data_IF_196093881414
#
_entry.id   IF_196093881414
#
_cell.length_a   1.000
_cell.length_b   1.000
_cell.length_c   1.000
_cell.angle_alpha   90.00
_cell.angle_beta   90.00
_cell.angle_gamma   90.00
#
_symmetry.space_group_name_H-M   'P 1'
#
loop_
_entity.id
_entity.type
_entity.pdbx_description
1 polymer ?
#
# COMPACT_ATOMS: atom_id res chain seq x y z
N UNK A 1 -18.09 -42.92 20.36
CA UNK A 1 -18.08 -41.08 21.15
C UNK A 1 -19.34 -40.75 19.50
N UNK A 2 -20.26 -40.28 19.91
CA UNK A 2 -21.05 -39.79 18.53
C UNK A 2 -20.47 -38.16 18.87
N UNK A 3 -19.56 -37.65 17.88
CA UNK A 3 -18.73 -35.86 17.46
C UNK A 3 -20.80 -35.13 17.32
N UNK A 4 -20.58 -34.42 17.90
CA UNK A 4 -21.98 -33.56 17.67
C UNK A 4 -21.69 -33.16 16.03
N UNK A 5 -22.62 -32.34 15.71
CA UNK A 5 -22.75 -31.51 14.15
C UNK A 5 -22.13 -30.53 14.04
N UNK A 6 -21.88 -29.72 15.29
CA UNK A 6 -20.91 -28.68 15.30
C UNK A 6 -19.34 -29.04 15.26
N UNK A 7 -18.75 -30.42 16.24
CA UNK A 7 -17.87 -30.54 16.47
C UNK A 7 -17.17 -31.49 14.72
N UNK A 8 -18.09 -32.03 14.05
CA UNK A 8 -17.77 -32.24 12.92
C UNK A 8 -17.45 -31.57 11.83
N UNK A 9 -18.06 -29.99 11.93
CA UNK A 9 -18.14 -29.15 11.21
C UNK A 9 -16.89 -28.67 11.38
N UNK A 10 -16.26 -28.19 12.80
CA UNK A 10 -14.86 -27.81 12.75
C UNK A 10 -13.83 -28.88 12.36
N UNK A 11 -13.82 -30.13 12.83
CA UNK A 11 -13.42 -30.67 11.89
C UNK A 11 -13.17 -31.21 10.75
N UNK A 12 -14.08 -30.56 9.86
CA UNK A 12 -14.02 -30.76 8.43
C UNK A 12 -13.44 -29.66 7.95
N UNK A 13 -13.42 -28.16 8.63
CA UNK A 13 -12.49 -27.12 8.37
C UNK A 13 -11.20 -27.04 8.78
N UNK A 14 -10.51 -27.29 9.58
CA UNK A 14 -9.81 -28.13 10.15
C UNK A 14 -9.03 -29.34 8.81
N UNK A 15 -9.58 -29.87 8.68
CA UNK A 15 -9.31 -30.99 7.81
C UNK A 15 -9.03 -30.31 6.15
N UNK A 16 -9.75 -29.46 5.59
CA UNK A 16 -10.07 -28.26 4.70
C UNK A 16 -8.76 -27.63 4.81
N UNK A 17 -7.82 -27.13 5.99
CA UNK A 17 -6.66 -26.62 5.87
C UNK A 17 -5.41 -27.42 5.38
N UNK A 18 -5.38 -28.53 5.97
CA UNK A 18 -4.54 -29.46 5.59
C UNK A 18 -4.31 -30.13 4.31
N UNK A 19 -6.25 -30.85 3.55
CA UNK A 19 -6.08 -31.20 2.51
C UNK A 19 -5.21 -29.93 1.31
N UNK A 20 -5.47 -28.66 1.66
CA UNK A 20 -5.50 -27.44 0.78
C UNK A 20 -4.42 -26.83 0.81
N UNK A 21 -3.71 -27.22 1.77
CA UNK A 21 -1.97 -27.07 2.17
C UNK A 21 -1.34 -28.18 1.15
N UNK A 22 -1.42 -29.61 0.95
CA UNK A 22 -0.87 -30.69 -0.49
C UNK A 22 -1.09 -30.70 -1.63
N UNK A 23 -2.29 -29.87 -1.87
CA UNK A 23 -2.77 -29.87 -3.03
C UNK A 23 -1.60 -28.49 -3.52
N UNK A 24 -1.84 -27.58 -2.92
CA UNK A 24 -0.52 -26.25 -3.21
C UNK A 24 0.78 -26.91 -3.38
N UNK A 25 1.35 -27.44 -1.74
CA UNK A 25 2.41 -28.14 -1.83
C UNK A 25 2.98 -28.39 -3.28
N UNK A 26 1.74 -29.36 -3.77
CA UNK A 26 1.72 -29.79 -5.16
C UNK A 26 2.12 -29.14 -6.34
N UNK A 27 1.32 -27.84 -6.20
CA UNK A 27 1.70 -26.82 -7.54
C UNK A 27 2.58 -26.45 -7.40
N UNK A 28 3.23 -26.25 -6.02
CA UNK A 28 4.85 -25.38 -5.83
C UNK A 28 5.95 -26.31 -6.45
N UNK A 29 5.89 -27.87 -6.21
CA UNK A 29 6.52 -28.94 -6.70
C UNK A 29 6.54 -28.84 -8.00
N UNK A 30 5.49 -28.93 -9.08
CA UNK A 30 5.67 -28.56 -10.12
C UNK A 30 6.14 -27.15 -10.84
N UNK A 31 6.27 -26.00 -10.16
CA UNK A 31 6.63 -24.79 -10.31
C UNK A 31 8.26 -24.74 -9.98
N UNK A 32 8.58 -25.56 -9.18
CA UNK A 32 9.69 -25.50 -8.95
C UNK A 32 10.32 -26.73 -9.88
N UNK A 33 10.05 -28.03 -9.81
CA UNK A 33 11.07 -29.21 -9.79
C UNK A 33 10.43 -29.26 -11.80
N UNK A 34 9.52 -28.67 -12.62
CA UNK A 34 9.09 -28.46 -13.88
C UNK A 34 9.73 -27.55 -14.05
N UNK A 35 9.58 -26.39 -13.98
CA UNK A 35 10.10 -25.08 -14.18
C UNK A 35 11.03 -24.91 -14.03
N UNK A 36 11.56 -23.77 -12.91
CA UNK A 36 12.55 -23.59 -12.45
C UNK A 36 13.83 -24.00 -12.52
N UNK A 37 13.65 -26.11 -12.22
CA UNK A 37 15.04 -26.59 -12.21
C UNK A 37 15.12 -27.52 -13.61
N UNK A 38 14.20 -26.96 -14.46
CA UNK A 38 14.25 -27.25 -16.38
C UNK A 38 15.93 -26.66 -16.13
N UNK A 39 16.28 -27.46 -17.29
CA UNK A 39 18.11 -27.18 -18.06
C UNK A 39 17.68 -26.09 -19.29
N UNK A 40 16.80 -26.37 -19.49
CA UNK A 40 16.27 -26.13 -21.31
C UNK A 40 15.79 -24.47 -21.11
N UNK A 41 15.27 -24.01 -19.87
CA UNK A 41 15.00 -23.15 -19.45
C UNK A 41 16.07 -22.34 -19.11
N UNK A 42 17.03 -23.22 -17.98
CA UNK A 42 18.27 -22.69 -17.20
C UNK A 42 19.22 -21.95 -18.29
N UNK A 43 19.54 -22.73 -19.51
CA UNK A 43 20.09 -22.55 -20.75
C UNK A 43 19.26 -20.77 -22.19
N UNK A 44 18.15 -20.65 -20.92
CA UNK A 44 18.12 -19.45 -22.15
C UNK A 44 17.47 -18.19 -21.53
N UNK A 45 17.69 -18.34 -19.89
CA UNK A 45 17.13 -17.29 -19.07
C UNK A 45 19.06 -16.49 -18.22
N UNK A 46 19.26 -14.80 -18.47
CA UNK A 46 20.29 -14.78 -17.34
C UNK A 46 20.17 -15.35 -16.28
N UNK A 47 21.41 -15.22 -15.38
CA UNK A 47 21.59 -15.36 -13.79
C UNK A 47 20.35 -14.43 -13.48
N UNK A 48 20.36 -13.09 -13.91
CA UNK A 48 19.47 -11.79 -12.99
C UNK A 48 18.06 -12.56 -13.19
N UNK A 49 17.70 -12.39 -15.12
CA UNK A 49 16.20 -13.13 -15.26
C UNK A 49 15.53 -14.30 -14.43
N UNK A 50 16.50 -15.20 -14.21
CA UNK A 50 15.72 -16.54 -13.19
C UNK A 50 16.14 -15.83 -11.77
N UNK A 51 16.64 -14.84 -10.99
CA UNK A 51 16.79 -14.57 -9.96
C UNK A 51 15.59 -13.71 -10.07
N UNK A 52 14.66 -13.12 -10.86
CA UNK A 52 13.80 -11.59 -10.88
C UNK A 52 12.58 -12.86 -11.10
N UNK A 53 12.87 -14.08 -12.00
CA UNK A 53 11.55 -14.66 -12.29
C UNK A 53 10.74 -15.48 -11.43
N UNK A 54 11.77 -16.48 -10.75
CA UNK A 54 11.55 -17.28 -10.03
C UNK A 54 11.49 -16.74 -8.10
N UNK A 55 12.88 -15.79 -8.06
CA UNK A 55 12.51 -14.83 -6.70
C UNK A 55 12.85 -15.95 -5.41
N UNK A 56 12.39 -16.26 -4.67
CA UNK A 56 12.32 -16.93 -3.71
C UNK A 56 11.41 -18.79 -3.58
N UNK A 57 11.16 -18.66 -5.02
CA UNK A 57 9.97 -19.58 -4.98
C UNK A 57 10.32 -21.67 -4.26
N UNK A 58 11.70 -21.45 -3.98
CA UNK A 58 11.79 -22.95 -3.70
C UNK A 58 11.87 -22.84 -2.53
N UNK A 59 12.05 -21.67 -1.32
CA UNK A 59 12.29 -21.59 -0.42
C UNK A 59 10.78 -21.41 0.25
N UNK A 60 10.10 -20.83 -0.52
CA UNK A 60 8.33 -20.73 -0.12
C UNK A 60 8.12 -22.51 -0.39
N UNK A 61 8.43 -23.02 -1.44
CA UNK A 61 8.05 -24.85 -1.44
C UNK A 61 8.41 -25.23 -0.10
N UNK A 62 9.64 -25.17 0.01
CA UNK A 62 10.43 -25.40 1.42
C UNK A 62 9.53 -25.61 2.51
N UNK A 63 9.18 -23.94 2.87
CA UNK A 63 8.59 -23.90 3.89
C UNK A 63 7.11 -24.64 3.84
N UNK A 64 6.71 -25.10 2.67
CA UNK A 64 5.09 -25.24 2.80
C UNK A 64 5.12 -27.26 3.06
N UNK A 65 5.91 -27.84 2.68
CA UNK A 65 6.58 -28.74 2.80
C UNK A 65 6.91 -29.27 4.13
N UNK A 66 7.33 -28.58 5.30
CA UNK A 66 7.72 -28.26 6.96
C UNK A 66 6.29 -28.09 7.09
N UNK A 67 5.47 -27.02 7.02
CA UNK A 67 4.24 -27.30 7.40
C UNK A 67 3.23 -28.22 6.94
N UNK A 68 3.40 -28.80 6.19
CA UNK A 68 2.59 -29.79 5.51
C UNK A 68 2.74 -30.78 6.44
N UNK A 69 4.26 -31.45 6.67
CA UNK A 69 4.74 -32.33 7.52
C UNK A 69 4.44 -32.25 9.00
N UNK A 70 4.36 -31.05 9.67
CA UNK A 70 3.72 -30.74 11.12
C UNK A 70 2.08 -30.66 11.18
N UNK A 71 1.86 -30.71 10.42
CA UNK A 71 0.02 -30.89 9.92
C UNK A 71 -0.28 -32.00 10.14
N UNK A 72 0.34 -32.83 8.99
CA UNK A 72 -0.08 -34.32 9.55
C UNK A 72 0.53 -35.23 10.15
N UNK A 73 1.74 -35.03 10.70
CA UNK A 73 1.71 -35.29 12.29
C UNK A 73 1.23 -35.45 13.42
N UNK A 74 0.34 -33.68 13.54
CA UNK A 74 -0.35 -33.56 14.42
C UNK A 74 -1.48 -33.82 14.33
N UNK A 75 -2.40 -34.30 13.04
CA UNK A 75 -3.33 -34.91 12.89
C UNK A 75 -3.33 -36.61 13.21
N UNK A 76 -1.49 -37.21 12.59
CA UNK A 76 -1.40 -38.48 12.89
C UNK A 76 -1.50 -38.90 14.21
N UNK A 77 -1.23 -38.09 15.46
CA UNK A 77 -1.05 -37.85 16.96
C UNK A 77 -2.57 -37.94 17.52
N UNK A 78 -3.37 -37.02 16.73
CA UNK A 78 -4.61 -37.05 17.44
C UNK A 78 -5.60 -36.75 16.55
N UNK A 79 -6.37 -37.75 15.53
CA UNK A 79 -7.25 -37.79 14.86
C UNK A 79 -8.72 -36.90 15.06
N UNK A 80 -8.66 -36.89 16.45
CA UNK A 80 -10.14 -36.10 17.35
C UNK A 80 -10.15 -35.22 17.74
N UNK A 81 -8.65 -34.27 18.07
CA UNK A 81 -8.54 -33.47 18.83
C UNK A 81 -7.19 -32.58 18.31
N UNK A 82 -6.67 -32.42 16.59
CA UNK A 82 -5.80 -32.04 16.63
C UNK A 82 -5.43 -30.89 16.47
N UNK A 83 -4.27 -29.90 16.57
CA UNK A 83 -4.59 -28.80 16.88
C UNK A 83 -4.14 -27.46 15.93
N UNK A 84 -4.61 -27.44 14.04
CA UNK A 84 -4.08 -26.95 13.40
C UNK A 84 -3.42 -25.54 13.34
N UNK A 85 -4.32 -24.89 14.15
CA UNK A 85 -3.23 -23.31 14.61
C UNK A 85 -2.26 -23.13 15.30
N UNK A 86 -2.27 -24.08 16.15
CA UNK A 86 -0.77 -24.12 17.18
C UNK A 86 0.10 -23.52 16.07
N UNK A 87 0.38 -25.29 14.82
CA UNK A 87 0.99 -25.36 14.13
C UNK A 87 1.40 -23.99 13.09
N UNK A 88 0.19 -23.54 12.83
CA UNK A 88 0.66 -21.65 11.94
C UNK A 88 0.97 -21.18 12.71
N UNK A 89 0.43 -21.06 13.98
CA UNK A 89 1.56 -20.14 14.72
C UNK A 89 3.03 -20.06 14.63
N UNK A 90 3.12 -21.63 14.56
CA UNK A 90 4.90 -21.90 14.75
C UNK A 90 5.31 -21.68 13.62
N UNK A 91 4.39 -21.92 12.68
CA UNK A 91 5.17 -21.91 11.15
C UNK A 91 5.53 -19.81 10.33
N UNK A 92 4.61 -19.43 11.50
CA UNK A 92 4.43 -17.69 10.50
C UNK A 92 5.79 -17.15 10.55
N UNK A 93 6.80 -17.45 11.67
CA UNK A 93 8.06 -16.26 11.56
C UNK A 93 8.71 -17.22 10.31
N UNK A 94 8.67 -18.62 9.56
CA UNK A 94 9.15 -18.86 8.75
C UNK A 94 8.51 -18.31 7.30
N UNK A 95 7.49 -18.67 7.17
CA UNK A 95 6.14 -17.58 6.20
C UNK A 95 6.84 -16.69 6.01
N UNK A 96 6.75 -15.40 7.02
CA UNK A 96 7.08 -14.17 6.98
C UNK A 96 8.28 -13.68 6.77
N UNK A 97 9.79 -14.71 6.40
CA UNK A 97 10.64 -15.08 6.42
C UNK A 97 10.79 -15.26 4.94
N UNK A 98 9.92 -15.86 4.35
CA UNK A 98 10.22 -16.28 2.96
C UNK A 98 8.85 -15.99 1.74
N UNK A 99 7.90 -15.57 2.51
CA UNK A 99 6.70 -15.26 1.78
C UNK A 99 7.07 -13.25 1.29
N UNK A 100 7.16 -13.17 2.55
CA UNK A 100 7.28 -11.36 2.16
C UNK A 100 8.02 -10.99 1.40
N UNK A 101 9.40 -11.21 1.18
CA UNK A 101 10.35 -11.02 -0.02
C UNK A 101 10.01 -11.07 -0.86
N UNK A 102 8.98 -12.55 -1.18
CA UNK A 102 8.35 -13.67 -2.46
C UNK A 102 7.15 -12.29 -3.18
N UNK A 103 6.40 -11.77 -2.37
CA UNK A 103 5.36 -11.46 -2.22
C UNK A 103 5.66 -9.72 -3.05
N UNK A 104 6.47 -9.24 -2.03
CA UNK A 104 7.16 -7.74 -2.48
C UNK A 104 7.99 -7.74 -3.89
N UNK A 105 8.26 -8.97 -4.34
CA UNK A 105 8.74 -8.46 -5.84
C UNK A 105 7.85 -9.35 -6.66
N UNK A 106 6.90 -9.01 -6.84
CA UNK A 106 6.16 -10.26 -7.43
C UNK A 106 5.90 -9.03 -8.92
N UNK A 107 5.34 -7.73 -8.67
CA UNK A 107 5.73 -6.94 -9.91
C UNK A 107 7.28 -6.78 -10.73
N UNK A 108 8.27 -7.39 -9.91
CA UNK A 108 9.60 -7.54 -10.68
C UNK A 108 9.29 -8.83 -11.63
N UNK A 109 8.38 -10.05 -10.90
CA UNK A 109 8.68 -11.13 -11.59
C UNK A 109 7.67 -11.00 -13.00
N UNK A 110 6.06 -9.95 -12.70
CA UNK A 110 5.36 -10.07 -13.29
C UNK A 110 5.85 -9.05 -14.94
N UNK A 111 7.04 -7.99 -14.43
CA UNK A 111 7.90 -7.37 -15.38
C UNK A 111 8.96 -8.34 -16.48
N UNK A 112 9.26 -8.96 -15.65
CA UNK A 112 10.42 -9.72 -16.02
C UNK A 112 10.18 -11.07 -17.48
N UNK A 113 8.96 -11.45 -16.47
CA UNK A 113 7.96 -12.12 -17.87
C UNK A 113 7.86 -11.79 -18.86
N UNK A 114 6.92 -10.20 -18.66
CA UNK A 114 6.41 -9.74 -19.38
C UNK A 114 8.13 -9.41 -20.87
N UNK A 115 9.12 -9.31 -20.64
CA UNK A 115 9.75 -8.70 -21.05
C UNK A 115 10.63 -9.77 -21.77
N UNK A 116 10.82 -11.54 -21.27
CA UNK A 116 11.42 -12.51 -21.83
C UNK A 116 9.84 -12.74 -22.84
N UNK A 117 9.16 -12.83 -22.40
CA UNK A 117 7.67 -13.11 -23.49
C UNK A 117 8.20 -12.64 -24.63
N UNK A 118 8.29 -10.74 -25.04
CA UNK A 118 8.40 -10.28 -25.82
C UNK A 118 9.37 -10.11 -26.51
N UNK A 119 11.15 -10.12 -25.92
CA UNK A 119 12.07 -10.31 -26.48
C UNK A 119 12.95 -10.91 -26.71
N UNK A 120 11.76 -12.26 -26.51
CA UNK A 120 13.18 -14.19 -26.14
C UNK A 120 12.13 -14.75 -26.47
N UNK A 121 12.68 -15.28 -27.97
CA UNK A 121 12.03 -16.24 -28.80
C UNK A 121 12.10 -17.65 -28.24
N UNK A 122 13.24 -18.01 -28.00
CA UNK A 122 13.91 -19.07 -27.30
C UNK A 122 13.05 -19.52 -25.99
N UNK A 123 12.73 -18.53 -24.85
CA UNK A 123 12.40 -18.32 -23.74
C UNK A 123 10.52 -18.75 -24.44
N UNK A 124 10.11 -18.47 -25.27
CA UNK A 124 9.08 -18.49 -25.65
C UNK A 124 8.28 -19.94 -26.16
N UNK A 125 9.67 -20.82 -26.99
CA UNK A 125 9.33 -21.87 -27.37
C UNK A 125 9.95 -22.87 -26.18
N UNK A 126 10.30 -23.01 -25.21
CA UNK A 126 10.91 -23.64 -24.15
C UNK A 126 9.63 -23.56 -23.24
N UNK A 127 9.35 -22.37 -23.11
CA UNK A 127 7.91 -22.36 -22.21
C UNK A 127 6.55 -23.03 -23.12
N UNK A 128 6.46 -22.66 -23.63
CA UNK A 128 5.33 -23.41 -24.76
C UNK A 128 5.35 -25.06 -24.55
N UNK A 129 6.37 -25.32 -24.75
CA UNK A 129 7.24 -26.90 -24.67
C UNK A 129 6.54 -27.75 -23.30
N UNK A 130 7.16 -26.57 -22.38
CA UNK A 130 7.11 -27.12 -21.00
C UNK A 130 5.37 -27.36 -20.20
N UNK A 131 4.88 -25.79 -20.78
CA UNK A 131 3.41 -25.76 -20.73
C UNK A 131 2.41 -26.61 -21.38
N UNK A 132 2.73 -27.24 -22.54
CA UNK A 132 1.80 -28.52 -22.76
C UNK A 132 2.63 -29.50 -21.97
N UNK A 133 2.94 -29.92 -21.15
CA UNK A 133 3.24 -30.98 -20.02
C UNK A 133 1.85 -31.61 -19.62
N UNK A 134 1.55 -32.43 -19.78
CA UNK A 134 0.20 -32.94 -18.66
C UNK A 134 0.37 -32.63 -17.31
N UNK A 135 2.15 -32.34 -16.34
CA UNK A 135 1.71 -32.24 -15.40
C UNK A 135 1.14 -30.86 -14.84
N UNK A 136 1.57 -30.47 -16.16
CA UNK A 136 1.11 -28.86 -15.98
C UNK A 136 -0.59 -28.85 -15.72
N UNK A 137 -1.54 -29.55 -15.70
CA UNK A 137 -3.14 -29.53 -15.89
C UNK A 137 -3.52 -28.19 -16.80
N UNK A 138 -2.81 -27.80 -17.66
CA UNK A 138 -3.23 -26.82 -18.67
C UNK A 138 -3.02 -25.51 -17.47
N UNK A 139 -2.08 -25.45 -16.75
CA UNK A 139 -1.76 -24.12 -15.81
C UNK A 139 -0.46 -23.74 -16.49
N UNK A 140 -0.50 -22.06 -16.49
CA UNK A 140 0.64 -21.55 -17.34
C UNK A 140 1.56 -21.51 -16.21
N UNK A 141 3.16 -21.19 -16.44
CA UNK A 141 4.23 -20.92 -15.34
C UNK A 141 3.20 -19.53 -13.95
N UNK A 142 2.88 -18.70 -15.41
CA UNK A 142 2.34 -17.46 -14.29
C UNK A 142 1.44 -17.45 -13.51
N UNK A 143 0.53 -18.46 -13.71
CA UNK A 143 -0.60 -18.90 -13.15
C UNK A 143 0.40 -19.84 -11.64
N UNK A 144 1.02 -20.40 -11.49
CA UNK A 144 1.77 -21.28 -10.73
C UNK A 144 2.65 -19.83 -9.93
N UNK A 145 3.32 -19.04 -10.67
CA UNK A 145 3.68 -18.07 -9.37
C UNK A 145 3.19 -16.93 -8.89
N UNK A 146 2.36 -17.08 -8.87
CA UNK A 146 0.95 -16.20 -8.31
C UNK A 146 0.45 -16.90 -7.17
N UNK A 147 0.58 -17.99 -7.23
CA UNK A 147 0.12 -19.33 -5.86
C UNK A 147 0.78 -18.81 -4.67
N UNK A 148 1.80 -18.36 -4.22
CA UNK A 148 2.12 -17.75 -2.87
C UNK A 148 0.99 -16.86 -2.60
N UNK A 149 0.93 -15.89 -3.35
CA UNK A 149 0.34 -14.67 -2.72
C UNK A 149 -1.20 -15.04 -2.52
N UNK A 150 -1.55 -15.74 -3.46
CA UNK A 150 -3.29 -16.79 -3.30
C UNK A 150 -3.20 -17.43 -1.91
N UNK A 151 -1.79 -18.49 -1.76
CA UNK A 151 -2.11 -18.99 -0.21
C UNK A 151 -2.12 -18.03 1.02
N UNK A 152 -1.45 -17.21 1.31
CA UNK A 152 -1.79 -16.49 2.20
C UNK A 152 -3.00 -16.03 2.15
N UNK A 153 -3.57 -15.66 1.58
CA UNK A 153 -4.84 -15.04 1.45
C UNK A 153 -5.75 -16.38 1.50
N UNK A 154 -5.23 -16.99 1.22
CA UNK A 154 -6.52 -18.25 1.63
C UNK A 154 -6.22 -19.18 3.15
N UNK A 155 -5.50 -19.02 3.31
CA UNK A 155 -5.06 -19.58 4.58
C UNK A 155 -5.73 -18.34 5.74
N UNK A 156 -5.71 -16.90 5.60
CA UNK A 156 -6.52 -16.10 6.65
C UNK A 156 -8.06 -16.65 6.52
N UNK A 157 -8.65 -17.07 5.14
CA UNK A 157 -9.93 -17.52 5.06
C UNK A 157 -10.37 -18.87 5.77
N UNK A 158 -9.52 -19.71 5.89
CA UNK A 158 -9.15 -21.28 6.28
C UNK A 158 -9.58 -21.27 7.99
N UNK A 159 -8.49 -20.15 8.82
CA UNK A 159 -7.92 -19.90 9.88
C UNK A 159 -9.54 -19.37 10.11
N UNK A 160 -10.42 -17.97 9.26
CA UNK A 160 -11.59 -17.21 10.03
C UNK A 160 -13.05 -18.57 9.78
N UNK A 161 -12.77 -19.58 9.09
CA UNK A 161 -13.49 -20.36 9.15
C UNK A 161 -13.76 -21.21 10.49
N UNK A 162 -12.75 -21.91 10.71
CA UNK A 162 -12.07 -22.12 11.93
C UNK A 162 -12.64 -21.92 13.33
N UNK A 163 -11.94 -20.30 13.29
CA UNK A 163 -12.35 -20.06 14.12
C UNK A 163 -13.96 -19.14 14.58
N UNK A 164 -14.82 -19.09 13.34
CA UNK A 164 -16.44 -18.82 13.07
C UNK A 164 -17.24 -20.51 13.74
N UNK A 165 -16.50 -21.61 13.42
CA UNK A 165 -16.84 -22.97 14.34
C UNK A 165 -16.35 -23.23 15.67
N UNK A 166 -15.24 -22.50 16.01
CA UNK A 166 -14.89 -22.58 17.66
C UNK A 166 -16.06 -21.93 18.65
N UNK A 167 -15.64 -23.10 19.39
CA UNK A 167 -16.52 -22.73 20.91
C UNK A 167 -16.01 -21.45 21.58
N UNK A 168 -17.11 -20.59 21.97
CA UNK A 168 -16.45 -19.61 22.62
C UNK A 168 -16.03 -19.48 24.07
N UNK A 169 -14.40 -18.92 24.23
CA UNK A 169 -14.35 -19.51 25.59
C UNK A 169 -12.74 -20.64 24.85
N UNK A 170 -13.18 -21.02 24.52
CA UNK A 170 -12.02 -22.50 24.22
C UNK A 170 -10.66 -21.87 23.64
N UNK A 171 -9.61 -23.02 23.86
CA UNK A 171 -8.56 -23.17 23.51
C UNK A 171 -8.34 -22.70 21.90
N UNK A 172 -9.05 -23.35 21.35
CA UNK A 172 -9.45 -23.65 20.42
C UNK A 172 -9.30 -22.04 19.53
N UNK A 173 -10.70 -21.09 19.73
CA UNK A 173 -11.14 -20.23 19.43
C UNK A 173 -9.74 -19.23 20.07
N UNK A 174 -9.31 -19.09 21.01
CA UNK A 174 -7.94 -18.35 21.19
C UNK A 174 -6.98 -18.55 20.31
N UNK A 175 -6.50 -19.73 19.91
CA UNK A 175 -5.02 -20.04 18.87
C UNK A 175 -6.11 -19.86 17.33
N UNK A 176 -7.19 -20.22 16.82
CA UNK A 176 -7.76 -19.09 15.95
C UNK A 176 -7.76 -18.01 15.39
N UNK A 177 -8.03 -17.50 16.79
CA UNK A 177 -7.66 -15.75 16.86
C UNK A 177 -6.20 -15.61 16.75
N UNK A 178 -5.14 -15.89 17.22
CA UNK A 178 -4.38 -15.73 16.99
C UNK A 178 -3.38 -15.92 15.91
N UNK A 179 -3.73 -17.03 15.20
CA UNK A 179 -3.01 -17.74 14.26
C UNK A 179 -4.03 -16.29 12.70
N UNK A 180 -5.39 -16.56 12.83
CA UNK A 180 -5.46 -15.23 11.90
C UNK A 180 -4.92 -14.06 12.01
N UNK A 181 -4.74 -13.27 13.07
CA UNK A 181 -3.89 -12.00 13.21
C UNK A 181 -2.94 -11.97 12.73
N UNK A 182 -1.86 -13.47 12.95
CA UNK A 182 -0.89 -13.61 12.61
C UNK A 182 -0.23 -13.35 10.91
N UNK A 183 -1.50 -14.57 10.20
CA UNK A 183 -1.68 -14.21 9.01
C UNK A 183 -2.08 -12.94 7.86
N UNK A 184 -2.61 -12.14 8.53
CA UNK A 184 -3.49 -10.91 8.46
C UNK A 184 -2.58 -9.90 8.45
N UNK A 185 -1.49 -9.71 9.69
CA UNK A 185 -0.11 -9.14 9.94
C UNK A 185 0.48 -9.24 8.48
N UNK A 186 1.01 -10.33 8.27
CA UNK A 186 2.06 -11.19 6.97
C UNK A 186 1.40 -10.74 6.06
N UNK A 187 -0.36 -10.88 5.36
CA UNK A 187 -0.49 -10.11 3.97
C UNK A 187 -0.76 -8.47 4.04
N UNK A 188 -0.89 -7.86 5.23
CA UNK A 188 -0.52 -6.70 5.50
C UNK A 188 0.85 -5.63 5.55
N UNK A 189 1.98 -6.72 6.25
CA UNK A 189 3.34 -6.58 5.98
C UNK A 189 3.91 -6.59 4.53
N UNK A 190 3.14 -7.33 3.60
CA UNK A 190 3.57 -8.04 2.38
C UNK A 190 3.13 -6.42 1.25
N UNK A 191 1.83 -6.30 1.92
CA UNK A 191 1.18 -5.16 0.74
C UNK A 191 1.89 -3.62 0.84
N UNK A 192 2.20 -3.23 2.10
CA UNK A 192 3.26 -2.21 2.48
C UNK A 192 4.74 -2.58 1.98
N UNK A 193 5.18 -3.39 1.91
CA UNK A 193 6.25 -3.78 1.35
C UNK A 193 6.29 -3.62 -0.07
N UNK A 194 5.19 -3.94 -0.90
CA UNK A 194 4.81 -4.02 -2.67
C UNK A 194 4.91 -2.42 -2.51
N UNK A 195 4.21 -1.30 -1.69
CA UNK A 195 4.06 0.20 -1.68
C UNK A 195 5.83 0.59 -1.90
N UNK A 196 6.06 -0.04 -0.61
CA UNK A 196 7.53 0.74 -0.33
C UNK A 196 8.55 0.65 -1.81
N UNK A 197 8.48 -0.49 -2.48
CA UNK A 197 9.42 -0.25 -3.26
C UNK A 197 8.60 0.55 -4.29
N UNK A 198 7.53 0.27 -4.64
CA UNK A 198 6.76 1.15 -5.59
C UNK A 198 7.37 2.83 -5.11
N UNK A 199 7.29 3.34 -4.16
CA UNK A 199 7.75 4.52 -3.73
C UNK A 199 9.14 4.79 -3.81
N UNK A 200 9.67 3.30 -3.45
CA UNK A 200 11.34 3.97 -3.81
C UNK A 200 11.94 4.06 -5.49
N UNK A 201 11.07 3.01 -6.18
CA UNK A 201 11.10 2.62 -7.19
C UNK A 201 10.99 4.15 -8.03
N UNK A 202 10.17 5.20 -7.58
CA UNK A 202 9.38 6.28 -8.13
C UNK A 202 10.77 7.20 -7.71
N UNK A 203 11.16 7.37 -6.50
CA UNK A 203 12.15 8.32 -6.27
C UNK A 203 13.47 7.92 -6.75
N UNK A 204 13.94 6.94 -7.09
CA UNK A 204 14.99 5.88 -7.61
C UNK A 204 14.40 7.36 -9.42
N UNK A 205 13.94 6.92 -9.93
CA UNK A 205 13.48 7.52 -11.44
C UNK A 205 13.30 9.22 -11.33
N UNK A 206 12.90 9.61 -9.98
CA UNK A 206 12.53 11.03 -9.92
C UNK A 206 14.43 11.48 -9.68
N UNK A 207 14.79 10.76 -9.07
CA UNK A 207 16.56 11.06 -8.55
C UNK A 207 17.67 11.33 -9.90
N UNK A 208 17.19 10.55 -10.92
CA UNK A 208 17.92 10.27 -12.45
C UNK A 208 17.44 11.87 -13.37
N UNK A 209 16.51 12.60 -12.67
CA UNK A 209 16.02 13.87 -13.39
C UNK A 209 16.29 15.43 -12.56
N UNK A 210 16.44 14.72 -11.06
CA UNK A 210 16.96 16.02 -10.34
C UNK A 210 18.47 16.69 -10.48
N UNK A 211 18.68 18.10 -10.79
CA UNK A 211 20.06 18.67 -10.22
C UNK A 211 19.34 19.45 -9.62
N UNK A 212 20.85 19.78 -8.24
CA UNK A 212 20.60 20.70 -7.35
C UNK A 212 21.66 21.81 -7.42
N UNK A 213 21.18 23.35 -7.59
CA UNK A 213 21.70 24.36 -7.92
C UNK A 213 21.60 24.84 -6.52
N UNK A 214 20.98 24.64 -5.51
CA UNK A 214 21.13 24.84 -3.50
C UNK A 214 22.01 23.70 -3.23
N UNK A 215 22.47 23.81 -1.71
CA UNK A 215 22.54 22.57 -0.90
C UNK A 215 22.39 21.16 -1.15
N UNK A 216 23.11 19.85 -1.41
CA UNK A 216 22.61 18.94 -1.70
C UNK A 216 21.71 18.44 -0.92
N UNK A 217 20.84 17.25 -1.84
CA UNK A 217 19.72 16.84 -0.86
C UNK A 217 20.05 15.54 -0.73
N UNK A 218 20.05 14.27 -0.06
CA UNK A 218 19.88 13.42 -0.53
C UNK A 218 18.38 12.34 -0.31
N UNK A 219 17.72 12.45 -1.88
CA UNK A 219 17.10 12.13 -2.33
C UNK A 219 16.07 10.49 -1.87
N UNK A 220 16.97 9.67 -2.00
CA UNK A 220 16.51 8.27 -1.73
C UNK A 220 16.57 8.22 -0.38
N UNK A 221 16.00 7.84 0.28
CA UNK A 221 15.52 7.01 1.63
C UNK A 221 14.20 5.92 1.72
N UNK A 222 14.94 5.21 2.68
CA UNK A 222 13.98 4.10 3.05
C UNK A 222 12.36 4.33 3.80
N UNK A 223 12.27 5.14 4.12
CA UNK A 223 11.47 6.16 5.10
C UNK A 223 10.53 7.23 3.56
N UNK A 224 10.88 7.79 2.92
CA UNK A 224 10.19 8.70 2.15
C UNK A 224 9.64 8.38 1.03
N UNK A 225 8.41 9.05 1.25
CA UNK A 225 7.58 8.52 -0.41
C UNK A 225 7.35 10.02 -1.09
N UNK A 226 7.09 10.49 -2.06
CA UNK A 226 6.62 11.29 -2.81
C UNK A 226 4.74 11.52 -2.69
N UNK A 227 4.65 12.57 -2.18
CA UNK A 227 3.06 12.60 -1.67
C UNK A 227 2.45 13.04 -2.43
N UNK A 228 2.76 14.44 -3.38
CA UNK A 228 2.30 15.03 -4.31
C UNK A 228 3.60 16.20 -5.16
N UNK A 229 3.29 16.15 -6.39
CA UNK A 229 3.83 17.27 -7.55
C UNK A 229 3.13 17.53 -8.24
N UNK A 230 3.68 18.67 -9.13
CA UNK A 230 3.13 19.57 -9.72
C UNK A 230 3.57 20.71 -10.02
N UNK A 231 3.40 21.45 -11.50
CA UNK A 231 3.87 22.63 -11.43
C UNK A 231 2.83 23.60 -11.04
N UNK A 232 3.14 24.85 -10.49
CA UNK A 232 2.85 26.07 -9.94
C UNK A 232 3.16 27.10 -10.18
N UNK A 233 2.15 28.25 -10.36
CA UNK A 233 3.40 30.05 -10.61
C UNK A 233 3.23 30.51 -9.67
N UNK A 234 4.36 30.58 -9.17
CA UNK A 234 5.59 31.29 -8.41
C UNK A 234 5.05 32.95 -8.55
N UNK A 235 4.71 34.11 -7.35
CA UNK A 235 4.39 35.47 -7.22
C UNK A 235 5.29 35.95 -6.59
N UNK A 236 6.43 36.57 -6.97
CA UNK A 236 7.66 37.49 -6.75
C UNK A 236 7.25 38.84 -6.41
N UNK A 237 7.34 39.23 -4.85
CA UNK A 237 7.07 40.49 -4.55
C UNK A 237 8.14 41.15 -4.28
N UNK A 238 8.45 42.57 -4.94
CA UNK A 238 9.34 43.39 -4.69
C UNK A 238 9.15 44.48 -3.87
N UNK A 239 9.90 44.47 -2.77
CA UNK A 239 9.45 45.12 -1.51
C UNK A 239 9.21 46.69 -1.59
N UNK A 240 10.10 47.36 -2.78
CA UNK A 240 9.90 48.60 -3.17
C UNK A 240 8.65 49.64 -4.09
N UNK A 241 8.24 48.91 -4.76
CA UNK A 241 6.88 49.37 -5.35
C UNK A 241 5.47 48.99 -4.52
N UNK A 242 4.81 49.99 -4.48
CA UNK A 242 3.52 49.77 -4.45
C UNK A 242 2.22 49.41 -5.32
N UNK A 243 3.27 49.50 -6.03
CA UNK A 243 2.20 48.86 -7.22
C UNK A 243 2.95 47.39 -7.86
N UNK A 244 2.07 46.31 -7.88
CA UNK A 244 2.06 45.02 -7.97
C UNK A 244 2.43 44.88 -9.73
N UNK A 245 3.79 44.90 -10.16
CA UNK A 245 4.42 44.47 -10.95
C UNK A 245 5.06 43.69 -10.46
N UNK A 246 4.46 42.33 -9.92
CA UNK A 246 4.91 41.29 -9.79
C UNK A 246 5.37 40.03 -11.21
N UNK A 247 6.83 39.84 -10.46
CA UNK A 247 7.20 38.60 -11.93
C UNK A 247 6.44 37.60 -11.67
N UNK A 248 6.28 37.06 -12.44
CA UNK A 248 5.21 35.21 -12.72
C UNK A 248 6.44 34.06 -12.95
N UNK A 249 6.76 33.60 -11.93
CA UNK A 249 7.70 32.54 -12.67
C UNK A 249 7.33 30.91 -12.25
N UNK A 250 7.25 29.47 -13.71
CA UNK A 250 6.99 28.63 -13.15
C UNK A 250 7.35 27.66 -12.48
N UNK A 251 7.04 27.07 -11.02
CA UNK A 251 8.23 25.89 -10.08
C UNK A 251 7.38 25.20 -10.27
N UNK A 252 8.17 24.06 -10.17
CA UNK A 252 7.64 22.74 -10.04
C UNK A 252 7.60 22.45 -8.55
N UNK A 253 6.69 22.04 -7.75
CA UNK A 253 6.95 21.26 -6.49
C UNK A 253 7.00 19.93 -6.23
N UNK A 254 7.96 19.44 -5.32
CA UNK A 254 8.15 18.22 -5.61
C UNK A 254 7.82 18.00 -3.76
N UNK A 255 6.41 17.29 -3.31
CA UNK A 255 6.10 17.34 -2.14
C UNK A 255 6.13 15.72 -1.20
N UNK A 256 7.45 15.82 -0.13
CA UNK A 256 7.56 13.93 0.43
C UNK A 256 6.82 14.57 1.51
N UNK A 257 6.96 12.99 2.11
CA UNK A 257 6.73 12.86 3.63
C UNK A 257 7.29 13.06 4.66
N UNK A 258 8.10 14.18 4.05
CA UNK A 258 9.22 14.77 5.41
C UNK A 258 10.25 15.81 4.85
N UNK A 259 9.56 16.59 3.14
CA UNK A 259 10.42 17.12 3.31
C UNK A 259 9.77 18.10 1.62
N UNK A 260 9.98 19.55 1.02
CA UNK A 260 9.57 20.42 0.11
C UNK A 260 10.70 20.42 -0.74
N UNK A 261 10.52 20.22 -1.55
CA UNK A 261 11.38 20.41 -2.79
C UNK A 261 10.95 21.40 -3.69
N UNK A 262 11.22 22.56 -4.08
CA UNK A 262 11.29 23.80 -5.16
C UNK A 262 12.25 23.61 -6.27
N UNK A 263 11.66 23.17 -7.40
CA UNK A 263 12.32 23.13 -8.59
C UNK A 263 11.92 23.57 -9.79
N UNK A 264 12.88 23.98 -11.12
CA UNK A 264 12.26 24.46 -12.19
C UNK A 264 12.43 23.19 -13.55
N UNK A 265 11.26 23.00 -14.12
CA UNK A 265 11.48 22.28 -14.97
C UNK A 265 12.30 22.88 -16.19
N UNK A 266 12.97 22.00 -17.08
CA UNK A 266 13.82 22.12 -18.43
C UNK A 266 13.80 21.37 -18.91
N UNK A 267 14.17 21.94 -20.52
CA UNK A 267 14.28 21.38 -21.44
C UNK A 267 14.69 19.37 -21.42
N UNK A 268 14.26 18.24 -22.06
CA UNK A 268 14.63 17.65 -21.62
C UNK A 268 13.80 16.78 -19.96
N UNK A 269 12.88 17.64 -19.80
CA UNK A 269 12.27 16.60 -18.20
C UNK A 269 12.75 17.13 -17.30
N UNK A 270 14.63 17.44 -17.02
CA UNK A 270 15.06 17.85 -15.95
C UNK A 270 14.42 18.83 -15.44
N UNK A 271 15.01 18.57 -13.71
CA UNK A 271 14.38 19.24 -12.44
C UNK A 271 15.45 19.95 -11.96
N UNK A 272 15.70 21.16 -12.11
CA UNK A 272 16.95 22.10 -11.22
C UNK A 272 16.05 22.70 -9.81
N UNK A 273 16.64 22.00 -8.88
CA UNK A 273 16.00 22.14 -7.48
C UNK A 273 16.73 23.37 -7.06
N UNK A 274 16.06 24.58 -6.80
CA UNK A 274 16.75 25.50 -6.44
C UNK A 274 16.54 26.27 -4.57
N UNK A 275 15.43 25.45 -4.47
CA UNK A 275 15.26 25.42 -2.76
C UNK A 275 14.54 24.27 -1.97
N UNK A 276 15.04 23.68 -0.96
CA UNK A 276 14.30 22.91 -0.30
C UNK A 276 14.50 23.30 1.54
N UNK A 277 13.23 22.40 2.09
CA UNK A 277 13.53 22.34 3.30
C UNK A 277 12.76 21.09 3.71
N UNK A 278 13.13 20.47 5.15
CA UNK A 278 12.31 19.69 5.89
C UNK A 278 10.94 20.12 6.83
N UNK A 279 11.13 21.65 7.64
CA UNK A 279 10.25 21.79 7.98
C UNK A 279 9.63 22.96 7.18
N UNK A 280 8.41 22.71 7.12
CA UNK A 280 7.38 23.80 5.70
C UNK A 280 6.43 24.10 6.71
N UNK A 281 5.59 25.25 6.60
CA UNK A 281 4.01 25.43 7.21
C UNK A 281 3.69 25.86 5.81
N UNK A 282 2.17 26.05 5.86
CA UNK A 282 1.40 26.43 4.61
C UNK A 282 0.21 27.17 5.26
N UNK A 283 0.09 28.16 4.88
CA UNK A 283 -1.18 28.95 5.30
C UNK A 283 -2.19 29.44 4.18
N UNK A 284 -3.51 29.05 4.33
CA UNK A 284 -4.65 29.33 3.51
C UNK A 284 -4.54 31.13 3.42
N UNK A 285 -3.56 31.68 2.46
CA UNK A 285 -3.84 33.14 1.77
C UNK A 285 -5.77 33.11 1.87
N UNK A 286 -6.53 33.45 2.40
CA UNK A 286 -7.48 34.06 2.95
C UNK A 286 -7.86 35.82 2.80
N UNK A 287 -6.37 35.95 2.35
CA UNK A 287 -6.10 37.69 2.47
C UNK A 287 -6.97 37.84 0.89
N UNK A 288 -7.67 38.73 1.03
CA UNK A 288 -8.07 39.43 -0.67
C UNK A 288 -6.96 40.76 -0.70
N UNK A 289 -6.04 39.75 -1.19
CA UNK A 289 -5.07 40.20 -2.04
C UNK A 289 -5.64 41.32 -3.05
N UNK A 290 -5.51 42.81 -2.64
CA UNK A 290 -6.59 44.02 -3.76
C UNK A 290 -6.44 43.52 -5.30
N UNK A 291 -5.92 41.99 -6.08
CA UNK A 291 -5.40 41.71 -6.73
C UNK A 291 -6.45 40.37 -7.52
N UNK A 292 -7.25 41.05 -8.62
CA UNK A 292 -7.95 39.78 -9.57
C UNK A 292 -7.80 38.48 -9.65
N UNK A 293 -6.27 38.35 -8.96
CA UNK A 293 -6.20 36.66 -8.96
C UNK A 293 -6.57 35.34 -8.20
N UNK A 294 -7.24 34.66 -8.38
CA UNK A 294 -8.20 33.75 -7.77
C UNK A 294 -6.68 32.68 -7.69
N UNK A 295 -6.96 31.48 -6.48
CA UNK A 295 -6.73 30.30 -6.85
C UNK A 295 -4.66 30.54 -5.79
N UNK A 296 -4.82 31.49 -5.05
CA UNK A 296 -3.27 31.56 -4.18
C UNK A 296 -3.39 30.99 -3.09
N UNK A 297 -2.16 30.08 -2.98
CA UNK A 297 -1.70 29.92 -1.12
C UNK A 297 -0.30 30.76 -0.93
N UNK A 298 -0.11 30.57 0.21
CA UNK A 298 1.27 31.04 0.80
C UNK A 298 2.04 29.83 1.62
N UNK A 299 3.50 29.62 0.98
CA UNK A 299 4.15 28.11 2.14
C UNK A 299 5.10 29.07 2.66
N UNK A 300 5.67 28.79 4.05
CA UNK A 300 6.87 29.08 4.40
C UNK A 300 8.04 27.90 4.65
N UNK A 301 8.92 28.15 4.19
CA UNK A 301 10.18 27.43 4.22
C UNK A 301 10.96 27.62 5.52
N UNK A 302 10.65 26.88 6.73
CA UNK A 302 12.20 27.18 8.07
C UNK A 302 13.65 26.52 7.03
N UNK A 303 14.45 27.10 7.66
CA UNK A 303 15.75 26.86 7.75
C UNK A 303 15.92 26.36 6.08
N UNK A 304 15.24 26.82 4.92
CA UNK A 304 15.67 26.15 3.95
C UNK A 304 17.32 26.41 2.96
N UNK A 305 17.22 25.83 2.59
CA UNK A 305 18.28 25.49 1.50
C UNK A 305 18.97 26.97 0.98
N UNK A 306 17.93 27.99 0.75
CA UNK A 306 18.20 28.94 0.20
C UNK A 306 18.50 30.18 1.50
N UNK A 307 17.56 30.14 2.28
CA UNK A 307 18.08 30.89 3.62
C UNK A 307 19.30 30.83 4.73
N UNK A 308 19.53 29.41 4.54
CA UNK A 308 20.90 29.21 4.91
C UNK A 308 22.39 29.82 3.84
N UNK A 309 21.83 29.89 2.53
CA UNK A 309 22.77 30.75 1.80
C UNK A 309 23.05 31.78 1.93
N UNK A 310 21.98 32.78 2.88
CA UNK A 310 21.99 34.07 2.48
C UNK A 310 23.18 34.32 3.65
N UNK A 311 23.81 35.60 3.12
CA UNK A 311 24.93 36.49 4.38
C UNK A 311 23.61 37.08 5.65
N UNK A 312 24.14 36.76 6.75
CA UNK A 312 23.42 37.06 8.00
C UNK A 312 22.02 36.01 8.16
N UNK A 313 22.52 34.95 7.83
CA UNK A 313 21.33 33.78 8.40
C UNK A 313 21.22 33.33 9.41
N UNK A 314 20.16 33.56 10.03
CA UNK A 314 19.53 33.40 11.67
C UNK A 314 18.73 32.31 11.81
N UNK A 315 19.46 31.20 12.50
CA UNK A 315 18.34 30.17 12.70
C UNK A 315 16.76 30.02 12.85
N UNK A 316 15.77 29.37 12.55
CA UNK A 316 14.37 29.68 12.21
C UNK A 316 14.00 30.55 11.53
N UNK A 317 14.95 31.53 10.71
CA UNK A 317 14.24 31.77 9.76
C UNK A 317 13.36 31.13 8.24
N UNK A 318 12.52 31.80 8.34
CA UNK A 318 11.44 31.74 7.37
C UNK A 318 11.55 32.28 5.88
N UNK A 319 11.96 31.20 4.69
CA UNK A 319 11.75 31.88 3.38
C UNK A 319 10.22 31.65 2.96
N UNK A 320 9.27 33.10 2.23
CA UNK A 320 8.57 32.98 1.98
C UNK A 320 7.99 32.55 0.87
N UNK A 321 7.26 31.86 0.22
CA UNK A 321 7.24 31.95 -1.45
C UNK A 321 5.34 32.06 -1.34
N UNK A 322 4.91 32.49 -2.79
CA UNK A 322 3.20 32.92 -2.87
C UNK A 322 3.15 31.65 -4.02
N UNK A 323 2.02 31.03 -4.06
CA UNK A 323 1.92 29.97 -5.16
C UNK A 323 0.31 30.38 -5.57
N UNK A 324 0.17 30.49 -7.30
CA UNK A 324 -1.03 30.29 -7.84
C UNK A 324 -1.27 29.02 -8.65
N UNK A 325 -2.56 28.68 -8.60
CA UNK A 325 -2.76 27.33 -9.10
C UNK A 325 -3.82 27.73 -10.15
N UNK A 326 -4.07 26.76 -11.50
CA UNK A 326 -4.99 27.25 -12.51
C UNK A 326 -6.65 27.26 -12.32
N UNK A 327 -6.48 25.83 -11.00
CA UNK A 327 -7.84 25.74 -10.69
C UNK A 327 -7.89 25.73 -9.38
N UNK A 328 -9.24 26.29 -8.24
CA UNK A 328 -9.75 26.03 -7.49
C UNK A 328 -9.47 24.41 -6.65
N UNK A 329 -9.33 23.52 -6.94
CA UNK A 329 -9.56 21.95 -6.59
C UNK A 329 -7.61 21.76 -6.55
N UNK A 330 -7.16 22.86 -7.68
CA UNK A 330 -5.68 22.14 -7.34
C UNK A 330 -4.80 22.45 -6.09
N UNK A 331 -5.72 24.23 -5.60
CA UNK A 331 -5.24 25.25 -4.65
C UNK A 331 -5.82 24.32 -3.50
N UNK A 332 -6.98 23.58 -3.50
CA UNK A 332 -7.07 22.88 -2.44
C UNK A 332 -6.42 21.31 -1.99
N UNK A 333 -6.36 20.93 -2.95
CA UNK A 333 -4.74 19.64 -3.21
C UNK A 333 -4.16 20.16 -2.51
N UNK A 334 -3.34 20.87 -3.24
CA UNK A 334 -1.89 21.27 -2.71
C UNK A 334 -1.73 21.81 -1.11
N UNK A 335 -3.02 22.83 -0.70
CA UNK A 335 -3.43 23.24 1.07
C UNK A 335 -3.22 21.59 1.82
N UNK A 336 -4.05 20.85 1.19
CA UNK A 336 -4.37 19.47 1.75
C UNK A 336 -3.13 18.83 2.21
N UNK A 337 -2.35 18.28 0.78
CA UNK A 337 -1.49 17.83 1.19
C UNK A 337 -0.22 18.52 1.76
N UNK A 338 -0.70 19.82 1.79
CA UNK A 338 1.11 20.29 2.49
C UNK A 338 0.55 20.58 3.86
N UNK A 339 -0.70 20.68 4.34
CA UNK A 339 -1.18 20.97 5.57
C UNK A 339 -1.47 19.66 6.74
N UNK A 340 -0.57 18.46 5.96
CA UNK A 340 -0.59 17.34 7.13
C UNK A 340 -0.12 17.54 8.09
N UNK A 341 -0.79 17.97 9.26
CA UNK A 341 -0.98 17.67 10.92
C UNK A 341 -1.84 16.43 10.84
N UNK A 342 -1.51 15.37 11.37
CA UNK A 342 -2.78 14.11 11.60
C UNK A 342 -3.23 14.73 12.76
N UNK A 343 -4.55 15.25 12.57
CA UNK A 343 -5.57 15.48 13.81
C UNK A 343 -6.58 14.36 13.42
N UNK A 344 -6.41 13.16 14.43
CA UNK A 344 -7.19 12.21 14.66
C UNK A 344 -8.68 12.61 14.32
N UNK A 345 -9.09 12.48 12.90
CA UNK A 345 -10.44 13.08 13.21
C UNK A 345 -11.20 12.03 13.48
N UNK A 346 -11.75 12.52 14.71
CA UNK A 346 -12.76 11.21 15.88
C UNK A 346 -14.04 11.17 14.71
N UNK A 347 -13.75 9.80 14.19
CA UNK A 347 -14.86 9.26 13.03
C UNK A 347 -16.53 9.37 13.55
N UNK A 348 -16.26 9.56 14.90
CA UNK A 348 -17.95 9.82 15.49
C UNK A 348 -17.97 11.08 16.18
N UNK A 349 -17.65 12.38 15.36
CA UNK A 349 -18.40 13.50 15.56
C UNK A 349 -19.08 13.56 14.55
N UNK A 350 -20.33 14.19 15.22
CA UNK A 350 -21.92 14.57 14.48
C UNK A 350 -21.48 15.14 13.41
N UNK A 351 -21.99 14.80 11.93
CA UNK A 351 -22.23 15.87 10.58
C UNK A 351 -21.28 15.35 9.57
N UNK A 352 -20.26 14.48 9.70
CA UNK A 352 -19.53 13.98 8.76
C UNK A 352 -20.08 13.00 7.39
N UNK A 353 -20.10 13.25 6.53
CA UNK A 353 -20.87 12.96 5.36
C UNK A 353 -19.93 11.09 4.88
N UNK A 354 -21.04 10.06 5.56
CA UNK A 354 -20.49 8.69 4.90
C UNK A 354 -20.83 8.34 3.41
N UNK A 355 -19.97 8.02 2.56
CA UNK A 355 -20.01 7.52 1.14
C UNK A 355 -20.02 5.90 0.92
N UNK A 356 -20.44 5.95 0.11
CA UNK A 356 -20.21 4.29 -0.59
C UNK A 356 -19.80 4.41 -2.15
N UNK A 357 -18.87 3.55 -2.32
CA UNK A 357 -18.54 3.14 -3.44
C UNK A 357 -19.10 2.48 -4.82
N UNK A 358 -19.44 2.91 -5.55
CA UNK A 358 -20.58 1.87 -6.30
C UNK A 358 -19.47 1.92 -7.50
N UNK A 359 -18.50 2.30 -8.11
CA UNK A 359 -17.71 2.20 -8.97
C UNK A 359 -16.18 2.23 -8.74
N UNK A 360 -15.44 0.98 -8.66
CA UNK A 360 -13.91 1.28 -8.52
C UNK A 360 -13.27 2.02 -9.61
N UNK A 361 -12.20 2.92 -8.82
CA UNK A 361 -11.21 4.02 -9.13
C UNK A 361 -9.86 3.42 -9.23
N UNK A 362 -9.35 3.68 -9.89
CA UNK A 362 -8.00 3.91 -9.74
C UNK A 362 -6.96 4.74 -9.73
N UNK A 363 -6.65 5.76 -8.73
CA UNK A 363 -5.44 6.67 -8.53
C UNK A 363 -4.78 6.74 -9.63
N UNK A 364 -4.42 8.24 -10.28
CA UNK A 364 -3.61 8.98 -11.03
C UNK A 364 -2.81 9.71 -10.74
N UNK A 365 -2.87 10.35 -9.61
CA UNK A 365 -2.08 11.36 -8.84
C UNK A 365 -1.74 10.91 -7.54
N UNK A 366 -0.47 10.87 -6.81
CA UNK A 366 -0.20 10.58 -5.24
C UNK A 366 -1.18 10.60 -4.40
N UNK A 367 -1.93 12.44 -4.54
CA UNK A 367 -2.80 12.70 -3.77
C UNK A 367 -4.13 11.86 -3.70
N UNK A 368 -4.47 11.25 -4.58
CA UNK A 368 -5.62 10.40 -5.25
C UNK A 368 -5.95 9.17 -4.63
N UNK A 369 -6.96 8.70 -3.76
CA UNK A 369 -7.65 7.68 -3.55
C UNK A 369 -8.00 6.79 -4.12
N UNK A 370 -7.47 5.09 -4.60
CA UNK A 370 -8.17 3.95 -5.46
C UNK A 370 -9.13 3.51 -4.73
N UNK A 371 -10.34 3.76 -5.45
CA UNK A 371 -11.13 2.81 -4.70
C UNK A 371 -11.72 1.33 -5.13
N UNK A 372 -11.66 0.69 -4.41
CA UNK A 372 -12.83 -0.89 -4.30
C UNK A 372 -14.78 -0.61 -4.72
N UNK A 373 -15.50 -1.37 -5.35
CA UNK A 373 -16.78 -1.65 -5.25
C UNK A 373 -17.13 -1.66 -3.42
N UNK A 374 -17.96 -1.05 -2.85
CA UNK A 374 -18.63 -1.10 -1.83
C UNK A 374 -17.64 -0.92 -0.62
N UNK A 375 -16.34 0.13 -0.75
CA UNK A 375 -15.86 1.03 0.17
C UNK A 375 -16.52 1.74 0.31
N UNK A 376 -16.40 1.90 1.68
CA UNK A 376 -16.98 3.27 3.05
C UNK A 376 -15.88 4.32 3.48
N UNK A 377 -16.34 5.43 2.64
CA UNK A 377 -15.67 6.59 3.24
C UNK A 377 -16.11 7.56 4.26
N UNK A 378 -15.14 8.18 5.22
CA UNK A 378 -15.87 9.61 5.04
C UNK A 378 -15.35 10.62 4.51
N UNK A 379 -16.23 11.73 4.11
CA UNK A 379 -15.48 12.96 3.46
C UNK A 379 -15.35 13.99 4.77
N UNK A 380 -14.15 14.10 4.61
CA UNK A 380 -13.91 15.52 5.21
C UNK A 380 -13.47 16.28 4.45
N UNK A 381 -13.21 16.76 3.41
CA UNK A 381 -13.72 17.81 2.21
C UNK A 381 -14.38 17.71 1.20
N UNK A 382 -15.15 18.64 0.65
CA UNK A 382 -15.61 18.69 -1.16
C UNK A 382 -14.58 19.71 -1.69
N UNK A 383 -14.74 19.57 -3.00
CA UNK A 383 -14.63 20.64 -4.15
C UNK A 383 -15.28 20.63 -4.84
N UNK A 384 -15.56 22.56 -5.71
CA UNK A 384 -16.36 22.34 -6.48
C UNK A 384 -16.33 22.03 -7.53
N UNK A 385 -15.85 21.10 -8.14
CA UNK A 385 -15.20 20.06 -9.36
C UNK A 385 -15.69 18.95 -9.46
N UNK A 386 -16.19 18.52 -8.51
CA UNK A 386 -16.70 17.25 -8.06
C UNK A 386 -15.54 15.93 -7.57
N UNK A 387 -14.93 16.52 -6.96
CA UNK A 387 -13.62 15.91 -6.41
C UNK A 387 -13.98 15.57 -4.50
N UNK A 388 -14.16 14.76 -4.19
CA UNK A 388 -14.12 14.51 -2.47
C UNK A 388 -12.81 14.36 -2.20
N UNK A 389 -12.43 14.76 -0.80
CA UNK A 389 -11.35 14.11 -0.09
C UNK A 389 -11.54 13.54 1.02
N UNK A 390 -11.69 12.53 1.70
CA UNK A 390 -11.82 11.31 2.63
C UNK A 390 -11.26 10.35 3.23
N UNK A 391 -11.36 9.46 4.02
CA UNK A 391 -10.61 8.30 4.72
C UNK A 391 -11.72 7.17 4.23
N UNK A 392 -11.01 6.67 4.01
CA UNK A 392 -11.71 5.00 3.89
C UNK A 392 -11.68 4.20 5.07
N UNK A 393 -12.91 3.73 5.73
CA UNK A 393 -13.06 3.28 6.71
C UNK A 393 -11.81 1.73 7.14
N UNK A 394 -11.76 0.87 5.83
CA UNK A 394 -11.36 -0.31 6.11
C UNK A 394 -9.41 -0.67 6.24
N UNK A 395 -9.09 0.71 5.91
CA UNK A 395 -7.80 0.68 5.97
C UNK A 395 -7.45 2.36 6.75
N UNK A 396 -8.36 2.90 7.11
CA UNK A 396 -7.86 4.42 7.25
C UNK A 396 -7.03 5.52 6.63
N UNK A 397 -6.93 4.89 4.76
CA UNK A 397 -6.38 5.95 4.13
C UNK A 397 -6.95 6.90 3.89
N UNK A 398 -6.48 7.90 3.13
CA UNK A 398 -6.83 9.32 3.74
C UNK A 398 -6.50 9.84 1.90
N UNK A 399 -7.22 10.37 0.78
CA UNK A 399 -7.18 11.01 -0.42
C UNK A 399 -8.04 11.24 -0.72
N UNK A 400 -7.85 11.84 -2.09
CA UNK A 400 -8.83 12.69 -2.73
C UNK A 400 -9.13 11.20 -3.86
N UNK A 401 -10.87 12.02 -4.13
CA UNK A 401 -11.41 10.32 -5.15
C UNK A 401 -12.70 11.60 -5.95
N UNK A 402 -13.13 11.24 -6.98
CA UNK A 402 -13.95 11.54 -7.85
C UNK A 402 -15.51 11.22 -7.05
N UNK A 403 -16.18 12.20 -7.14
CA UNK A 403 -17.70 12.16 -6.49
C UNK A 403 -18.77 11.58 -7.62
N UNK A 404 -18.30 11.08 -8.62
CA UNK A 404 -18.78 10.63 -9.43
C UNK A 404 -18.83 9.11 -9.58
N UNK A 405 -17.92 8.59 -8.79
CA UNK A 405 -18.06 7.18 -8.38
C UNK A 405 -18.31 6.44 -6.98
N UNK A 406 -18.97 7.38 -5.95
CA UNK A 406 -19.37 7.50 -4.83
C UNK A 406 -20.85 7.80 -4.43
N UNK A 407 -21.84 7.11 -3.48
CA UNK A 407 -22.77 7.85 -3.45
C UNK A 407 -23.29 7.98 -1.41
N UNK A 408 -23.86 9.13 -1.17
CA UNK A 408 -24.24 9.01 0.03
C UNK A 408 -24.85 8.14 1.09
N UNK A 409 -24.04 7.40 2.26
CA UNK A 409 -25.17 6.49 2.99
C UNK A 409 -26.12 7.01 3.93
N UNK A 410 -27.67 6.77 3.89
CA UNK A 410 -28.10 7.19 4.91
C UNK A 410 -28.37 7.51 6.28
N UNK A 411 -28.52 8.00 6.47
CA UNK A 411 -28.00 8.43 8.24
C UNK A 411 -28.91 7.41 8.84
N UNK A 412 -30.07 6.48 8.91
CA UNK A 412 -30.22 5.71 9.26
C UNK A 412 -29.02 4.49 8.83
N UNK A 413 -28.72 4.09 7.76
CA UNK A 413 -27.36 3.00 7.65
C UNK A 413 -26.77 3.70 8.41
N UNK A 414 -25.74 4.71 8.59
CA UNK A 414 -24.72 5.04 8.85
C UNK A 414 -24.83 4.92 10.76
N UNK A 415 -26.07 4.97 11.57
CA UNK A 415 -26.30 4.60 12.74
C UNK A 415 -26.24 3.16 12.78
N UNK A 416 -26.67 2.05 12.24
CA UNK A 416 -26.80 0.92 12.16
C UNK A 416 -25.17 0.17 12.39
N UNK A 417 -24.61 0.62 11.39
CA UNK A 417 -22.97 0.37 10.77
C UNK A 417 -21.93 0.85 11.95
N UNK A 418 -22.31 2.15 12.57
CA UNK A 418 -22.02 2.50 13.95
C UNK A 418 -22.29 1.58 15.07
N UNK A 419 -23.56 0.93 15.35
CA UNK A 419 -24.07 0.34 16.29
C UNK A 419 -22.97 -0.80 16.72
N UNK A 420 -23.32 -1.38 14.99
CA UNK A 420 -22.65 -2.48 14.85
C UNK A 420 -20.95 -2.89 15.13
N UNK A 421 -20.38 -1.80 14.40
CA UNK A 421 -18.70 -1.61 15.21
C UNK A 421 -18.66 -1.09 16.15
N UNK A 422 -19.09 -0.50 16.73
CA UNK A 422 -19.13 -0.67 18.41
C UNK A 422 -19.41 -1.69 19.36
N UNK A 423 -20.12 -2.47 18.54
CA UNK A 423 -20.70 -3.56 19.45
C UNK A 423 -19.24 -4.40 18.98
N UNK A 424 -18.53 -4.44 17.98
CA UNK A 424 -17.42 -5.32 17.62
C UNK A 424 -16.22 -4.85 17.87
N UNK A 425 -16.12 -3.42 18.84
CA UNK A 425 -14.82 -2.96 19.34
C UNK A 425 -15.03 -3.22 20.81
N UNK A 426 -16.45 -3.25 21.25
CA UNK A 426 -17.05 -4.04 22.46
C UNK A 426 -16.52 -5.17 22.49
N UNK A 427 -16.87 -6.16 22.00
CA UNK A 427 -16.16 -7.67 21.75
C UNK A 427 -14.69 -7.81 21.51
N UNK A 428 -14.32 -7.25 20.94
CA UNK A 428 -12.57 -6.97 21.16
C UNK A 428 -12.02 -6.69 22.53
N UNK A 429 -12.43 -5.63 22.96
CA UNK A 429 -12.14 -5.13 24.14
C UNK A 429 -12.54 -5.88 25.56
N UNK A 430 -13.35 -7.07 25.22
CA UNK A 430 -13.84 -7.92 26.15
C UNK A 430 -12.42 -9.03 26.22
N UNK A 431 -11.48 -8.99 24.75
CA UNK A 431 -10.43 -10.21 24.58
C UNK A 431 -9.30 -9.54 25.00
N UNK A 432 -9.03 -8.34 25.87
CA UNK A 432 -8.22 -7.71 26.32
C UNK A 432 -7.92 -6.66 27.27
N UNK A 433 -8.53 -7.54 28.71
CA UNK A 433 -8.99 -6.56 29.93
C UNK A 433 -6.79 -5.61 30.02
N UNK A 434 -7.32 -4.68 29.49
CA UNK A 434 -6.01 -4.24 30.13
C UNK A 434 -5.56 -4.24 31.81
N UNK A 435 -4.42 -5.44 31.85
CA UNK A 435 -3.61 -5.31 32.63
C UNK A 435 -3.51 -3.52 33.39
N UNK A 436 -4.57 -3.29 33.75
CA UNK A 436 -4.16 -1.36 34.68
C UNK A 436 -4.32 -1.57 35.74
N UNK A 437 -2.78 -1.72 36.83
CA UNK A 437 -2.61 -1.59 38.06
C UNK A 437 -1.19 -0.08 37.71
#
# INVERSE_FOLDING_TARGET
>A
MSMSREEQKLQEAKFELIMSEALYLRSLNIAVDHFQRSTELQDVLSTQDRQWLFSRLSEVRDASNDFLFDLEEEFENNMYNFQVCDVVISHEPNFRKVYLPYVTNQSYQDRTFQTLMNNNPKFQHVLAKLESDPVCQRLSLKSFLILPFQRITRLRLLLQNILKRSAPGSHEEQKATEAHNAIEKLIRDCNEGVQKMRDTEELILLHQKIQFECKIFPLISASRRLVKHGEVTSLEFHPISFKWKGTTRQVYLHLFSDCLLLSRLREGGRFVVFDHASEYRVERCEIKLHTNQKNIFRVFLRDSAASQAREGYMEGHAMQYIFRTETQSQKLRWIYALSTNSEQIDFLRDGLTQVQCLKSYKARENDELSLEKADILVVTQNSDEGWLCGIRLSDLQSGWFPQCHVQPISRNACLRNLQEEQRLQNARAKLHPTSAK
#
